data_IF_595726662316
#
_entry.id   IF_595726662316
#
_cell.length_a   1.000
_cell.length_b   1.000
_cell.length_c   1.000
_cell.angle_alpha   90.00
_cell.angle_beta   90.00
_cell.angle_gamma   90.00
#
_symmetry.space_group_name_H-M   'P 1'
#
loop_
_entity.id
_entity.type
_entity.pdbx_description
1 polymer ?
#
# COMPACT_ATOMS: atom_id res chain seq x y z
N UNK A 1 6.56 -0.84 6.04
CA UNK A 1 7.31 -0.25 6.80
C UNK A 1 8.83 -0.08 6.47
N UNK A 2 9.10 -0.47 4.98
CA UNK A 2 10.71 -0.26 4.19
C UNK A 2 10.43 0.87 3.54
N UNK A 3 9.17 1.78 3.22
CA UNK A 3 9.15 2.32 1.96
C UNK A 3 9.98 4.10 2.66
N UNK A 4 10.16 4.12 4.39
CA UNK A 4 10.50 5.28 4.81
C UNK A 4 12.05 5.18 5.45
N UNK A 5 12.42 4.03 5.01
CA UNK A 5 13.91 3.33 5.05
C UNK A 5 14.81 3.89 3.86
N UNK A 6 13.98 3.80 2.80
CA UNK A 6 14.50 4.25 1.40
C UNK A 6 14.59 5.01 0.80
N UNK A 7 13.49 6.03 1.64
CA UNK A 7 13.34 7.13 0.88
C UNK A 7 14.29 8.54 1.90
N UNK A 8 14.60 9.45 0.69
CA UNK A 8 15.40 10.27 1.84
C UNK A 8 14.42 11.52 2.47
N UNK A 9 15.23 11.33 3.12
CA UNK A 9 13.77 12.13 4.73
C UNK A 9 12.45 11.50 5.53
N UNK A 10 12.83 10.16 4.80
CA UNK A 10 11.63 9.18 5.57
C UNK A 10 11.99 8.83 6.93
N UNK A 11 10.48 9.24 7.59
CA UNK A 11 10.74 9.17 9.10
C UNK A 11 10.81 7.01 9.76
N UNK A 12 11.60 6.96 10.13
CA UNK A 12 11.96 5.75 10.92
C UNK A 12 11.07 5.37 12.20
N UNK A 13 10.87 6.42 12.75
CA UNK A 13 10.43 6.42 14.24
C UNK A 13 9.16 6.51 14.59
N UNK A 14 8.72 5.07 14.74
CA UNK A 14 6.84 5.18 15.09
C UNK A 14 6.77 5.26 16.44
N UNK A 15 7.61 5.39 17.23
CA UNK A 15 6.88 5.54 18.93
C UNK A 15 5.98 6.18 19.56
N UNK A 16 5.56 7.15 18.44
CA UNK A 16 4.40 7.68 18.99
C UNK A 16 3.27 7.62 18.11
N UNK A 17 3.37 6.45 17.15
CA UNK A 17 1.86 6.58 16.87
C UNK A 17 1.08 5.67 17.10
N UNK A 18 1.09 4.87 17.83
CA UNK A 18 -0.10 4.12 19.25
C UNK A 18 -0.71 5.72 20.24
N UNK A 19 0.25 6.41 20.26
CA UNK A 19 -0.76 7.40 21.37
C UNK A 19 -1.10 8.58 20.10
N UNK A 20 -0.81 8.85 19.06
CA UNK A 20 -1.34 9.47 18.07
C UNK A 20 -2.60 8.93 17.57
N UNK A 21 -2.52 7.89 17.34
CA UNK A 21 -3.83 7.16 17.07
C UNK A 21 -4.64 6.97 17.85
N UNK A 22 -4.48 6.68 19.14
CA UNK A 22 -5.77 7.06 20.36
C UNK A 22 -6.64 8.11 20.24
N UNK A 23 -6.01 8.97 20.20
CA UNK A 23 -6.47 10.43 20.30
C UNK A 23 -7.30 11.29 19.15
N UNK A 24 -6.84 10.37 18.18
CA UNK A 24 -7.62 10.77 16.86
C UNK A 24 -8.73 9.60 16.61
N UNK A 25 -8.71 8.53 17.05
CA UNK A 25 -9.87 7.31 17.41
C UNK A 25 -10.69 8.33 18.34
N UNK A 26 -10.30 8.33 19.54
CA UNK A 26 -11.44 9.44 20.33
C UNK A 26 -12.02 10.65 19.47
N UNK A 27 -11.22 11.21 18.77
CA UNK A 27 -11.94 12.71 18.22
C UNK A 27 -12.77 12.71 17.15
N UNK A 28 -13.09 11.48 16.52
CA UNK A 28 -13.85 10.88 15.35
C UNK A 28 -14.53 9.96 15.69
N UNK A 29 -15.81 9.76 14.90
CA UNK A 29 -16.79 8.72 14.45
C UNK A 29 -16.64 8.09 13.36
N UNK A 30 -15.98 8.60 12.51
CA UNK A 30 -15.51 8.08 11.30
C UNK A 30 -14.55 6.65 11.00
N UNK A 31 -14.91 5.62 10.45
CA UNK A 31 -14.46 4.49 10.26
C UNK A 31 -12.78 5.03 9.63
N UNK A 32 -11.68 4.18 10.63
CA UNK A 32 -10.05 4.19 10.03
C UNK A 32 -9.70 3.04 9.72
N UNK A 33 -9.10 2.91 8.62
CA UNK A 33 -8.76 1.52 8.00
C UNK A 33 -7.03 1.91 8.10
N UNK A 34 -6.96 0.45 8.46
CA UNK A 34 -5.27 0.06 8.50
C UNK A 34 -4.77 0.37 7.27
N UNK A 35 -3.74 0.72 6.52
CA UNK A 35 -3.37 0.70 5.27
C UNK A 35 -1.73 0.98 5.05
N UNK A 36 -1.58 -0.64 4.49
CA UNK A 36 -0.18 -0.64 3.96
C UNK A 36 -0.35 -0.24 2.16
N UNK A 37 0.97 0.02 1.69
CA UNK A 37 1.46 0.80 0.50
C UNK A 37 2.16 -0.25 -0.41
N UNK A 38 2.57 -0.93 -0.25
CA UNK A 38 3.35 -2.60 -1.13
C UNK A 38 3.96 -3.04 -0.51
N UNK A 39 3.80 -2.96 1.12
CA UNK A 39 4.98 -4.17 1.84
C UNK A 39 4.06 -5.55 2.35
N UNK A 40 2.69 -4.97 2.42
CA UNK A 40 1.69 -5.92 3.41
C UNK A 40 1.81 -6.26 4.45
N UNK A 41 0.89 -6.97 4.99
CA UNK A 41 0.91 -7.04 6.44
C UNK A 41 0.76 -8.48 7.02
N UNK A 42 1.80 -8.54 8.07
CA UNK A 42 2.19 -9.83 8.43
C UNK A 42 1.19 -10.30 9.65
N UNK A 43 0.88 -11.36 10.15
CA UNK A 43 -0.16 -11.79 10.82
C UNK A 43 -0.25 -10.66 12.60
N UNK A 44 1.11 -10.61 13.04
CA UNK A 44 1.17 -9.61 14.30
C UNK A 44 1.20 -8.42 14.34
N UNK A 45 1.14 -7.62 13.26
CA UNK A 45 0.92 -6.58 12.84
C UNK A 45 -0.48 -6.22 12.77
N UNK A 46 -1.00 -7.18 12.17
CA UNK A 46 -2.74 -7.38 11.92
C UNK A 46 -3.55 -7.71 13.12
N UNK A 47 -3.05 -8.07 13.84
CA UNK A 47 -3.34 -8.68 15.55
C UNK A 47 -3.04 -6.94 16.17
N UNK A 48 -2.34 -6.54 16.20
CA UNK A 48 -1.95 -5.44 16.99
C UNK A 48 -2.90 -4.41 16.64
N UNK A 49 -3.08 -3.66 15.42
CA UNK A 49 -3.71 -3.03 14.70
C UNK A 49 -5.17 -2.95 15.17
N UNK A 50 -5.73 -4.29 14.97
CA UNK A 50 -7.16 -5.11 14.90
C UNK A 50 -7.65 -4.89 16.84
N UNK A 51 -6.63 -4.75 17.88
CA UNK A 51 -6.14 -4.87 19.23
C UNK A 51 -6.92 -3.06 19.19
N UNK A 52 -5.59 -2.12 18.43
CA UNK A 52 -6.04 -1.04 18.46
C UNK A 52 -6.83 -0.43 18.59
N UNK A 53 -8.26 -0.98 17.36
CA UNK A 53 -9.37 -0.25 17.38
C UNK A 53 -9.26 0.46 15.58
N UNK A 54 -8.51 -0.17 14.55
CA UNK A 54 -8.71 -0.08 13.59
C UNK A 54 -10.12 -0.58 13.14
N UNK A 55 -11.02 0.30 12.29
CA UNK A 55 -12.16 -0.55 11.92
C UNK A 55 -12.32 -1.55 10.45
N UNK A 56 -10.77 -1.57 9.85
CA UNK A 56 -10.60 -2.11 8.36
C UNK A 56 -9.34 -2.37 8.41
N UNK A 57 -8.64 -3.16 6.90
CA UNK A 57 -7.41 -3.09 6.56
C UNK A 57 -7.62 -2.84 4.93
N UNK A 58 -6.66 -2.13 4.68
CA UNK A 58 -6.32 -1.78 2.82
C UNK A 58 -5.35 -2.84 2.97
N UNK A 59 -5.02 -4.19 2.43
CA UNK A 59 -3.58 -4.87 2.54
C UNK A 59 -2.53 -4.42 1.82
N UNK A 60 -2.71 -3.48 0.96
CA UNK A 60 -1.61 -3.05 -0.02
C UNK A 60 -0.21 -3.95 -0.01
N UNK A 61 -0.64 -5.27 -0.75
CA UNK A 61 0.79 -6.20 -0.63
C UNK A 61 1.48 -6.34 -1.73
N UNK A 62 2.58 -6.87 -1.55
CA UNK A 62 3.63 -6.58 -2.55
C UNK A 62 3.44 -7.71 -3.84
N UNK A 63 3.91 -7.21 -4.94
CA UNK A 63 2.78 -7.89 -6.36
C UNK A 63 3.10 -7.13 -7.79
N UNK A 64 2.63 -5.63 -6.90
CA UNK A 64 2.12 -4.46 -7.74
C UNK A 64 3.10 -3.49 -7.62
N UNK A 65 3.02 -2.19 -7.87
CA UNK A 65 3.95 -1.08 -7.33
C UNK A 65 4.57 -1.21 -5.94
N UNK A 66 5.99 -1.04 -6.23
CA UNK A 66 6.90 -0.91 -5.18
C UNK A 66 7.55 0.37 -5.01
N UNK A 67 7.19 0.65 -3.52
CA UNK A 67 7.58 1.91 -3.61
C UNK A 67 9.42 2.23 -3.92
N UNK A 68 9.82 1.29 -3.06
CA UNK A 68 11.25 0.79 -2.84
C UNK A 68 11.90 1.07 -4.60
N UNK A 69 11.40 0.05 -5.57
CA UNK A 69 11.88 0.22 -6.80
C UNK A 69 11.30 2.01 -7.30
N UNK A 70 10.53 2.67 -6.85
CA UNK A 70 10.15 3.74 -7.35
C UNK A 70 11.23 5.18 -6.83
N UNK A 71 12.07 4.72 -5.50
CA UNK A 71 12.54 5.65 -5.38
C UNK A 71 14.21 5.47 -5.42
N UNK A 72 14.37 4.05 -5.84
CA UNK A 72 15.72 3.62 -6.50
C UNK A 72 15.84 4.14 -8.14
N UNK A 73 14.51 4.38 -8.82
CA UNK A 73 14.56 5.07 -10.07
C UNK A 73 14.55 6.75 -9.71
N UNK A 74 14.43 7.70 -8.25
CA UNK A 74 14.62 8.95 -7.92
C UNK A 74 15.99 9.25 -8.09
N UNK A 75 15.66 10.39 -8.97
CA UNK A 75 17.11 11.09 -9.27
C UNK A 75 18.65 10.67 -9.21
N UNK A 76 18.66 10.51 -10.56
CA UNK A 76 20.15 9.93 -11.16
C UNK A 76 21.43 10.90 -11.05
N UNK A 77 21.13 12.20 -10.46
CA UNK A 77 22.02 13.10 -10.76
C UNK A 77 22.88 13.40 -9.11
N UNK A 78 21.61 12.88 -7.76
CA UNK A 78 22.33 13.45 -6.32
C UNK A 78 21.91 12.91 -4.99
N UNK A 79 21.41 11.57 -5.64
CA UNK A 79 21.94 10.49 -4.24
C UNK A 79 22.75 9.66 -4.24
N UNK A 80 23.19 9.40 -3.08
CA UNK A 80 24.56 8.87 -2.80
C UNK A 80 24.50 6.70 -3.08
N UNK A 81 25.33 7.00 -3.02
CA UNK A 81 25.22 5.37 -4.29
C UNK A 81 24.51 4.09 -3.18
N UNK A 82 24.98 4.56 -2.11
CA UNK A 82 24.47 3.38 -0.68
C UNK A 82 23.05 3.51 -0.71
N UNK A 83 22.35 4.47 -0.91
CA UNK A 83 20.66 4.82 -1.01
C UNK A 83 20.22 3.79 -2.10
N UNK A 84 20.58 3.80 -3.18
CA UNK A 84 19.84 3.03 -4.35
C UNK A 84 20.13 1.30 -4.39
N UNK A 85 21.47 0.96 -3.55
CA UNK A 85 22.08 -0.12 -3.72
C UNK A 85 20.93 -0.74 -2.86
N UNK A 86 20.63 0.19 -1.65
CA UNK A 86 19.42 -0.65 -0.86
C UNK A 86 18.21 -0.63 -1.22
N UNK A 87 17.69 0.11 -1.95
CA UNK A 87 16.57 0.57 -3.12
C UNK A 87 16.13 -0.47 -4.06
N UNK A 88 17.12 -1.07 -4.52
CA UNK A 88 17.45 -1.91 -5.29
C UNK A 88 17.27 -3.52 -4.84
N UNK A 89 17.57 -3.61 -3.68
CA UNK A 89 17.81 -4.83 -3.06
C UNK A 89 16.83 -5.30 -2.24
N UNK A 90 15.68 -4.30 -2.06
CA UNK A 90 14.71 -4.05 -0.92
C UNK A 90 13.48 -4.27 -2.05
N UNK A 91 13.29 -3.72 -3.46
CA UNK A 91 12.60 -3.86 -4.61
C UNK A 91 11.64 -4.33 -4.71
N UNK A 92 11.46 -6.10 -4.52
CA UNK A 92 10.82 -7.06 -3.72
C UNK A 92 10.17 -7.33 -2.32
N UNK A 93 10.74 -6.72 -1.35
CA UNK A 93 10.51 -6.39 -0.08
C UNK A 93 9.44 -6.38 0.07
N UNK A 94 8.32 -7.64 0.41
CA UNK A 94 7.12 -7.14 1.45
C UNK A 94 6.18 -8.66 1.19
N UNK A 95 5.20 -8.64 2.00
CA UNK A 95 4.47 -9.89 1.64
C UNK A 95 3.65 -9.62 0.44
N UNK A 96 3.07 -10.70 0.16
CA UNK A 96 2.49 -10.64 -1.23
C UNK A 96 0.89 -10.84 -1.28
N UNK A 97 -0.12 -10.24 -1.40
CA UNK A 97 -1.53 -9.32 -1.46
C UNK A 97 -2.10 -10.75 -1.30
N UNK A 98 -1.60 -12.17 -1.80
CA UNK A 98 -2.79 -13.27 -1.26
C UNK A 98 -2.57 -13.76 0.00
N UNK A 99 -0.99 -13.73 0.55
CA UNK A 99 -0.98 -13.84 2.14
C UNK A 99 -1.10 -12.85 2.64
N UNK A 100 -1.16 -11.42 2.68
CA UNK A 100 -1.42 -10.35 3.47
C UNK A 100 -3.04 -10.54 3.79
N UNK A 101 -3.58 -11.02 3.08
CA UNK A 101 -5.44 -11.22 2.70
C UNK A 101 -5.08 -12.16 4.04
N UNK A 102 -4.93 -13.68 3.86
CA UNK A 102 -4.74 -15.02 4.55
C UNK A 102 -4.63 -14.08 6.10
N UNK A 103 -3.47 -13.51 6.29
CA UNK A 103 -2.67 -13.18 7.72
C UNK A 103 -3.57 -12.42 8.52
N UNK A 104 -4.46 -11.49 7.54
CA UNK A 104 -5.46 -9.91 8.14
C UNK A 104 -6.46 -10.83 8.29
N UNK A 105 -6.82 -12.07 7.64
CA UNK A 105 -8.41 -12.35 7.57
C UNK A 105 -8.30 -13.72 8.89
N UNK A 106 -7.01 -14.22 8.95
CA UNK A 106 -7.01 -14.86 10.12
C UNK A 106 -7.27 -14.41 11.79
N UNK A 107 -7.47 -13.53 12.03
CA UNK A 107 -6.92 -12.46 12.81
C UNK A 107 -8.17 -11.11 13.44
N UNK A 108 -9.08 -10.67 11.63
CA UNK A 108 -10.27 -9.90 11.87
C UNK A 108 -10.95 -10.62 10.91
N UNK A 109 -12.08 -9.92 11.52
CA UNK A 109 -13.75 -10.35 11.23
C UNK A 109 -14.13 -8.96 9.98
N UNK A 110 -13.63 -7.96 10.71
CA UNK A 110 -13.71 -6.74 9.66
C UNK A 110 -13.45 -6.33 8.41
N UNK A 111 -13.98 -5.38 7.85
CA UNK A 111 -13.63 -4.94 6.13
C UNK A 111 -12.44 -5.27 6.12
N UNK A 112 -11.70 -6.37 4.47
CA UNK A 112 -10.66 -6.41 3.85
C UNK A 112 -10.98 -6.28 2.80
N UNK A 113 -10.04 -4.79 2.19
CA UNK A 113 -9.74 -4.39 0.87
C UNK A 113 -8.53 -5.09 0.26
N UNK A 114 -8.68 -5.29 -0.63
CA UNK A 114 -7.46 -6.28 -1.66
C UNK A 114 -6.90 -5.38 -2.28
N UNK A 115 -5.77 -4.85 -2.13
CA UNK A 115 -4.71 -3.75 -3.35
C UNK A 115 -3.38 -4.36 -3.18
N UNK A 116 -2.81 -3.75 -4.40
CA UNK A 116 -1.41 -4.26 -4.20
C UNK A 116 -1.20 -5.32 -5.23
N UNK A 117 -0.96 -5.22 -6.64
CA UNK A 117 -0.61 -5.95 -7.54
C UNK A 117 -1.42 -6.34 -8.56
N UNK A 118 -3.08 -5.80 -8.06
CA UNK A 118 -4.27 -6.54 -9.04
C UNK A 118 -4.25 -5.89 -10.59
N UNK A 119 -4.98 -6.89 -11.20
CA UNK A 119 -4.41 -6.13 -12.74
C UNK A 119 -5.93 -6.16 -13.52
N UNK A 120 -6.89 -7.33 -12.46
CA UNK A 120 -7.90 -7.77 -13.68
C UNK A 120 -8.83 -8.24 -12.81
N UNK A 121 -10.06 -8.11 -13.11
CA UNK A 121 -11.37 -8.26 -12.39
C UNK A 121 -10.99 -9.90 -12.00
N UNK A 122 -10.50 -10.95 -12.55
CA UNK A 122 -10.05 -12.17 -11.90
C UNK A 122 -9.43 -12.03 -10.37
N UNK A 123 -8.50 -11.01 -10.63
CA UNK A 123 -7.35 -10.82 -9.41
C UNK A 123 -8.43 -10.32 -8.29
N UNK A 124 -9.45 -9.58 -7.89
CA UNK A 124 -10.23 -9.33 -7.29
C UNK A 124 -11.32 -10.71 -6.55
N UNK A 125 -11.86 -11.40 -7.94
CA UNK A 125 -12.38 -12.49 -7.22
C UNK A 125 -11.85 -13.17 -7.03
N UNK A 126 -11.06 -13.53 -6.88
CA UNK A 126 -9.62 -14.46 -6.15
C UNK A 126 -9.31 -13.92 -4.98
N UNK A 127 -8.87 -12.27 -4.73
CA UNK A 127 -8.90 -11.81 -3.92
C UNK A 127 -10.03 -11.66 -2.75
N UNK A 128 -11.38 -11.82 -3.34
CA UNK A 128 -12.65 -12.43 -2.30
C UNK A 128 -12.63 -13.37 -1.79
N UNK A 129 -12.22 -14.80 -2.91
CA UNK A 129 -12.39 -16.18 -2.64
C UNK A 129 -11.37 -16.20 -1.39
N UNK A 130 -10.27 -15.41 -1.22
CA UNK A 130 -9.16 -15.84 -0.19
C UNK A 130 -9.53 -14.57 1.05
N UNK A 131 -10.41 -14.37 1.63
CA UNK A 131 -11.29 -13.77 2.33
C UNK A 131 -11.29 -11.95 2.81
N UNK A 132 -10.55 -11.29 1.17
CA UNK A 132 -10.91 -9.94 1.05
C UNK A 132 -12.94 -9.59 0.95
N UNK A 133 -12.95 -8.39 1.32
CA UNK A 133 -14.15 -7.90 1.10
C UNK A 133 -14.74 -6.93 -0.45
N UNK A 134 -13.73 -6.53 -1.06
CA UNK A 134 -13.33 -5.94 -1.85
C UNK A 134 -11.77 -5.61 -2.26
N UNK A 135 -12.07 -5.45 -3.75
CA UNK A 135 -10.30 -4.98 -4.67
C UNK A 135 -10.61 -3.74 -4.92
N UNK A 136 -9.17 -2.98 -4.80
CA UNK A 136 -8.88 -1.62 -5.41
C UNK A 136 -7.32 -2.07 -6.77
N UNK A 137 -7.54 -0.72 -6.85
CA UNK A 137 -6.34 -0.53 -8.40
C UNK A 137 -6.22 1.08 -7.89
N UNK A 138 -4.94 1.02 -7.93
CA UNK A 138 -4.37 2.84 -8.45
C UNK A 138 -3.81 2.61 -9.65
N UNK A 139 -2.57 2.08 -9.92
CA UNK A 139 -2.00 2.55 -11.04
C UNK A 139 -2.19 2.37 -12.43
N UNK A 140 -3.71 1.65 -12.86
CA UNK A 140 -4.29 1.70 -13.70
C UNK A 140 -5.10 2.70 -14.22
N UNK A 141 -5.92 3.03 -12.92
CA UNK A 141 -6.81 4.48 -12.95
C UNK A 141 -6.02 5.60 -13.66
N UNK A 142 -4.69 5.72 -13.13
CA UNK A 142 -3.49 7.06 -12.91
C UNK A 142 -3.39 6.95 -14.58
N UNK A 143 -2.77 5.39 -15.04
CA UNK A 143 -2.71 5.01 -16.93
C UNK A 143 -3.69 5.48 -17.41
N UNK A 144 -4.80 5.59 -17.26
CA UNK A 144 -5.70 5.66 -18.17
C UNK A 144 -6.19 7.28 -17.97
N UNK A 145 -6.21 8.01 -17.07
CA UNK A 145 -6.61 9.35 -16.94
C UNK A 145 -5.58 10.76 -17.71
N UNK A 146 -3.71 9.45 -17.24
CA UNK A 146 -3.16 10.58 -18.02
C UNK A 146 -2.69 10.10 -19.68
N UNK A 147 -3.51 8.97 -20.35
CA UNK A 147 -3.89 9.03 -21.62
C UNK A 147 -5.08 10.04 -22.17
N UNK A 148 -6.07 9.85 -21.11
CA UNK A 148 -7.13 10.46 -22.07
C UNK A 148 -6.94 12.24 -21.69
N UNK A 149 -5.59 12.44 -20.72
CA UNK A 149 -5.61 13.92 -21.47
C UNK A 149 -4.03 14.30 -22.26
N UNK A 150 -3.68 12.94 -22.74
CA UNK A 150 -2.55 13.50 -23.35
C UNK A 150 -3.98 13.46 -25.17
N UNK A 151 -4.89 12.81 -25.29
CA UNK A 151 -5.60 12.72 -26.18
C UNK A 151 -6.94 13.75 -26.29
N UNK A 152 -6.87 14.52 -25.17
CA UNK A 152 -7.77 15.68 -25.36
C UNK A 152 -6.95 16.88 -25.79
N UNK A 153 -5.20 17.31 -25.47
CA UNK A 153 -4.64 17.65 -26.23
C UNK A 153 -4.78 17.76 -27.74
N UNK A 154 -5.12 16.87 -28.44
CA UNK A 154 -5.14 16.62 -30.05
C UNK A 154 -6.15 16.87 -30.81
N UNK A 155 -7.32 17.33 -30.02
CA UNK A 155 -8.50 17.69 -30.62
C UNK A 155 -8.27 19.45 -31.30
N UNK A 156 -7.72 19.12 -32.56
CA UNK A 156 -7.51 19.99 -33.46
C UNK A 156 -8.42 20.82 -33.91
N UNK A 157 -8.35 21.70 -33.78
CA UNK A 157 -8.94 23.37 -34.00
C UNK A 157 -8.33 22.83 -35.13
N UNK A 158 -9.26 22.69 -36.27
CA UNK A 158 -9.13 23.73 -37.52
C UNK A 158 -8.20 24.73 -38.24
#
# INVERSE_FOLDING_TARGET
MNDELVQDKGDVSFKLFRKNFKKIRVSTDTPIIAKEVGSGFDKALAESLDSLGFDGFDVGGAGGTSFAAIESYRNKDNFDKYTRKLADTFREWGIPTPVSILNVRSVSKKLIIATGGLRTGVDIAKSIVLGADIGGFAFKFLKSSMNDQQQSGSISNT
#
